data_IF_676011039088
#
_entry.id   IF_676011039088
#
_cell.length_a   1.000
_cell.length_b   1.000
_cell.length_c   1.000
_cell.angle_alpha   90.00
_cell.angle_beta   90.00
_cell.angle_gamma   90.00
#
_symmetry.space_group_name_H-M   'P 1'
#
loop_
_entity.id
_entity.type
_entity.pdbx_description
1 polymer ?
#
# COMPACT_ATOMS: atom_id res chain seq x y z
N UNK A 1 -10.21 -14.07 -4.04
CA UNK A 1 -8.98 -13.68 -3.08
C UNK A 1 -9.48 -12.79 -2.02
N UNK A 2 -9.45 -12.53 -1.23
CA UNK A 2 -8.90 -11.84 0.13
C UNK A 2 -8.49 -10.16 -0.50
N UNK A 3 -8.01 -9.47 0.04
CA UNK A 3 -7.31 -8.44 -0.38
C UNK A 3 -5.90 -8.71 -0.21
N UNK A 4 -4.81 -8.21 -1.02
CA UNK A 4 -3.31 -7.96 -0.77
C UNK A 4 -3.14 -7.73 1.02
N UNK A 5 -2.42 -8.78 1.82
CA UNK A 5 -2.46 -7.93 3.06
C UNK A 5 -1.00 -8.03 3.65
N UNK A 6 -1.20 -6.85 4.09
CA UNK A 6 0.42 -6.25 4.88
C UNK A 6 0.10 -7.26 6.54
N UNK A 7 0.86 -7.81 6.75
CA UNK A 7 0.75 -8.47 8.27
C UNK A 7 1.85 -8.40 9.15
N UNK A 8 1.56 -7.89 10.18
CA UNK A 8 2.47 -7.81 11.74
C UNK A 8 2.29 -9.16 11.95
N UNK A 9 3.50 -9.87 11.93
CA UNK A 9 3.09 -11.39 12.14
C UNK A 9 3.28 -11.59 14.08
N UNK A 10 2.43 -12.29 14.32
CA UNK A 10 2.30 -12.59 15.98
C UNK A 10 1.78 -13.96 16.25
N UNK A 11 3.25 -14.42 16.63
CA UNK A 11 3.01 -16.10 17.16
C UNK A 11 1.54 -16.34 18.05
N UNK A 12 1.75 -17.55 17.20
CA UNK A 12 0.11 -18.06 17.41
C UNK A 12 -1.18 -17.86 16.98
N UNK A 13 -0.83 -16.70 16.02
CA UNK A 13 -2.17 -15.94 15.14
C UNK A 13 -1.72 -16.37 13.75
N UNK A 14 -3.30 -16.54 13.19
CA UNK A 14 -3.36 -16.90 11.84
C UNK A 14 -3.98 -15.82 10.97
N UNK A 15 -3.77 -15.37 9.99
CA UNK A 15 -3.78 -14.58 8.67
C UNK A 15 -4.22 -15.41 7.12
N UNK A 16 -5.17 -13.96 6.64
CA UNK A 16 -5.60 -14.70 5.07
C UNK A 16 -6.55 -15.76 5.90
N UNK A 17 -6.65 -16.70 4.34
CA UNK A 17 -7.97 -17.70 4.59
C UNK A 17 -7.37 -18.91 5.05
N UNK A 18 -7.58 -19.88 5.76
CA UNK A 18 -6.96 -20.99 6.25
C UNK A 18 -6.59 -21.69 5.07
N UNK A 19 -5.37 -22.61 5.67
CA UNK A 19 -5.12 -23.67 4.44
C UNK A 19 -6.44 -25.07 4.39
N UNK A 20 -6.05 -25.94 3.48
CA UNK A 20 -6.92 -27.23 3.38
C UNK A 20 -6.25 -27.81 4.83
N UNK A 21 -5.09 -27.93 5.56
CA UNK A 21 -4.41 -28.62 6.81
C UNK A 21 -4.88 -27.89 7.96
N UNK A 22 -5.53 -26.45 7.99
CA UNK A 22 -5.96 -25.98 9.08
C UNK A 22 -7.57 -26.08 9.29
N UNK A 23 -8.18 -26.63 8.37
CA UNK A 23 -8.86 -27.27 8.07
C UNK A 23 -9.87 -28.30 8.96
N UNK A 24 -8.65 -29.35 8.41
CA UNK A 24 -8.35 -30.56 8.75
C UNK A 24 -8.33 -30.50 9.88
N UNK A 25 -7.46 -30.09 10.66
CA UNK A 25 -6.79 -29.68 12.26
C UNK A 25 -7.79 -29.54 12.94
N UNK A 26 -8.86 -28.61 12.55
CA UNK A 26 -9.09 -27.57 13.02
C UNK A 26 -8.19 -26.54 13.96
N UNK A 27 -7.23 -26.11 13.47
CA UNK A 27 -6.22 -25.08 13.94
C UNK A 27 -6.23 -23.63 13.11
N UNK A 28 -5.87 -22.61 14.02
CA UNK A 28 -5.89 -21.32 12.54
C UNK A 28 -7.06 -20.69 12.11
N UNK A 29 -8.50 -20.88 12.46
CA UNK A 29 -9.58 -21.10 12.32
C UNK A 29 -9.96 -19.56 12.40
N UNK A 30 -9.50 -18.80 13.45
CA UNK A 30 -9.67 -17.28 13.64
C UNK A 30 -8.69 -16.58 13.07
N UNK A 31 -9.42 -16.04 11.87
CA UNK A 31 -8.27 -14.92 11.39
C UNK A 31 -8.03 -13.48 12.60
N UNK A 32 -6.25 -13.15 11.97
CA UNK A 32 -6.41 -12.07 12.87
C UNK A 32 -6.13 -10.92 11.11
N UNK A 33 -6.89 -10.18 12.22
CA UNK A 33 -7.28 -8.52 11.50
C UNK A 33 -5.42 -8.62 10.41
N UNK A 34 -5.49 -8.33 9.54
CA UNK A 34 -4.03 -7.67 8.55
C UNK A 34 -4.23 -6.60 9.11
N UNK A 35 -2.90 -5.93 9.27
CA UNK A 35 -2.26 -4.14 9.85
C UNK A 35 -2.70 -3.59 8.50
N UNK A 36 -2.38 -3.72 7.02
CA UNK A 36 -2.90 -2.92 5.99
C UNK A 36 -3.95 -4.53 4.88
N UNK A 37 -4.94 -4.01 4.77
CA UNK A 37 -5.55 -4.27 3.46
C UNK A 37 -5.59 -3.36 2.46
N UNK A 38 -4.28 -4.13 1.64
CA UNK A 38 -4.44 -3.37 0.76
C UNK A 38 -5.27 -3.47 -0.86
N UNK A 39 -6.11 -2.03 -1.51
CA UNK A 39 -7.32 -1.88 -1.56
C UNK A 39 -7.44 -2.81 -3.24
N UNK A 40 -8.18 -3.27 -3.98
CA UNK A 40 -8.58 -3.97 -5.05
C UNK A 40 -9.52 -3.23 -5.82
N UNK A 41 -9.22 -2.89 -7.40
CA UNK A 41 -8.21 -3.46 -8.17
C UNK A 41 -7.47 -2.96 -8.28
N UNK A 42 -7.02 -1.48 -7.25
CA UNK A 42 -5.98 -0.77 -7.27
C UNK A 42 -4.53 -1.78 -6.71
N UNK A 43 -4.38 -2.69 -6.17
CA UNK A 43 -3.32 -3.80 -6.49
C UNK A 43 -4.07 -4.67 -6.94
N UNK A 44 -3.46 -5.97 -7.31
CA UNK A 44 -3.31 -7.10 -7.74
C UNK A 44 -2.84 -8.24 -7.12
N UNK A 45 -1.32 -7.76 -6.76
CA UNK A 45 -0.46 -8.99 -6.61
C UNK A 45 0.63 -8.18 -5.93
N UNK A 46 0.62 -8.08 -4.55
CA UNK A 46 1.60 -7.10 -3.99
C UNK A 46 2.40 -8.60 -3.58
N UNK A 47 3.81 -8.31 -3.83
CA UNK A 47 4.92 -9.15 -3.37
C UNK A 47 6.03 -8.59 -2.66
N UNK A 48 7.05 -8.91 -2.74
CA UNK A 48 7.98 -8.52 -2.31
C UNK A 48 7.66 -7.37 -1.68
N UNK A 49 8.17 -7.52 -0.12
CA UNK A 49 8.15 -6.65 1.19
C UNK A 49 9.54 -6.26 1.47
N UNK A 50 9.85 -5.04 1.71
CA UNK A 50 11.23 -4.25 2.58
C UNK A 50 10.74 -2.85 3.18
N UNK A 51 11.44 -2.53 3.63
CA UNK A 51 12.12 -1.62 4.91
C UNK A 51 12.50 -0.32 4.12
N UNK A 52 12.85 0.54 4.31
CA UNK A 52 13.54 1.96 3.29
C UNK A 52 14.59 1.71 4.45
N UNK A 53 15.50 1.86 4.22
CA UNK A 53 16.66 2.24 5.43
C UNK A 53 17.19 3.07 5.22
N UNK A 54 18.36 3.67 6.48
CA UNK A 54 18.80 4.88 6.84
C UNK A 54 19.75 5.66 5.73
N UNK A 55 20.11 4.38 4.68
CA UNK A 55 20.96 5.14 4.13
C UNK A 55 20.50 5.26 2.32
N UNK A 56 19.00 5.70 2.77
CA UNK A 56 18.41 6.23 1.36
C UNK A 56 18.75 7.17 1.21
N UNK A 57 17.90 7.85 0.23
CA UNK A 57 18.50 9.50 0.11
C UNK A 57 17.98 10.40 0.46
N UNK A 58 16.87 10.00 1.06
CA UNK A 58 15.21 10.74 1.64
C UNK A 58 15.06 10.40 2.96
N UNK A 59 15.58 11.08 4.26
CA UNK A 59 15.56 10.46 5.35
C UNK A 59 13.66 10.52 5.90
N UNK A 60 12.94 11.50 4.83
CA UNK A 60 11.41 11.38 5.03
C UNK A 60 10.73 10.26 4.36
N UNK A 61 11.46 9.22 4.12
CA UNK A 61 11.11 7.98 3.72
C UNK A 61 11.98 6.72 4.46
N UNK A 62 12.11 7.18 5.81
CA UNK A 62 13.04 6.05 5.98
C UNK A 62 12.03 5.21 7.00
N UNK A 63 12.52 3.86 7.32
CA UNK A 63 11.45 2.79 8.52
C UNK A 63 9.83 2.68 7.42
N UNK A 64 9.74 3.63 6.46
CA UNK A 64 8.39 3.02 5.29
C UNK A 64 8.88 1.86 5.13
N UNK A 65 7.62 1.26 4.04
CA UNK A 65 7.45 -0.30 3.69
C UNK A 65 7.66 0.34 2.23
N UNK A 66 7.80 -0.88 1.57
CA UNK A 66 7.74 -0.88 -0.02
C UNK A 66 7.31 -2.31 -0.13
N UNK A 67 6.42 -2.54 -1.00
CA UNK A 67 6.08 -3.96 -1.83
C UNK A 67 6.46 -3.74 -3.31
N UNK A 68 5.87 -4.91 -4.08
CA UNK A 68 6.43 -4.84 -5.58
C UNK A 68 4.54 -5.26 -6.18
N UNK A 69 4.13 -4.20 -6.52
CA UNK A 69 2.77 -4.51 -7.47
C UNK A 69 3.20 -5.78 -8.56
N UNK A 70 2.98 -6.86 -8.96
CA UNK A 70 3.27 -7.36 -10.37
C UNK A 70 2.61 -7.31 -11.46
N UNK A 71 1.27 -7.19 -11.83
CA UNK A 71 -0.08 -7.07 -12.60
C UNK A 71 0.21 -5.52 -13.03
N UNK A 72 0.31 -4.61 -11.86
CA UNK A 72 0.01 -3.33 -12.20
C UNK A 72 1.82 -2.40 -12.70
N UNK A 73 2.74 -3.22 -11.99
CA UNK A 73 3.85 -3.22 -12.76
C UNK A 73 4.34 -1.53 -12.06
N UNK A 74 4.22 -1.49 -10.99
CA UNK A 74 4.51 -0.52 -9.96
C UNK A 74 4.83 -1.15 -8.71
N UNK A 75 5.95 0.01 -8.17
CA UNK A 75 5.55 0.03 -6.49
C UNK A 75 4.91 0.60 -5.42
N UNK A 76 4.57 -0.18 -4.66
CA UNK A 76 3.72 0.37 -3.54
C UNK A 76 4.83 1.22 -2.29
N UNK A 77 4.20 2.05 -1.58
CA UNK A 77 4.53 2.41 -0.27
C UNK A 77 3.99 1.98 0.68
N UNK A 78 4.05 1.90 1.69
CA UNK A 78 3.10 1.74 2.90
C UNK A 78 4.08 2.45 4.55
N UNK A 79 2.89 2.89 5.47
CA UNK A 79 3.34 3.60 6.50
C UNK A 79 2.38 2.61 7.42
N UNK A 80 2.92 2.36 8.78
CA UNK A 80 2.35 1.60 9.66
C UNK A 80 2.32 2.60 11.46
N UNK A 81 0.92 2.51 11.79
CA UNK A 81 1.11 2.72 13.02
C UNK A 81 0.57 2.27 13.92
N UNK A 82 0.96 1.99 15.37
CA UNK A 82 1.18 1.26 16.52
C UNK A 82 -0.45 1.75 17.10
N UNK A 83 -2.15 0.98 17.05
CA UNK A 83 -2.66 2.12 17.75
C UNK A 83 -2.80 0.99 19.00
N UNK A 84 -2.51 0.91 20.63
CA UNK A 84 -3.14 0.40 21.22
C UNK A 84 -2.01 -0.85 20.80
N UNK A 85 -2.75 -1.85 20.87
CA UNK A 85 -2.25 -3.46 20.81
C UNK A 85 -2.36 -3.89 19.66
N UNK A 86 -2.50 -2.94 18.36
CA UNK A 86 -3.06 -3.11 17.12
C UNK A 86 -2.41 -2.55 16.01
N UNK A 87 -1.77 -2.74 15.19
CA UNK A 87 -0.97 -2.59 14.18
C UNK A 87 -1.84 -2.19 12.92
N UNK A 88 -2.06 -0.87 12.30
CA UNK A 88 -2.59 -0.22 11.02
C UNK A 88 -2.02 0.43 10.09
N UNK A 89 -2.02 1.10 9.11
CA UNK A 89 -1.50 1.48 8.17
C UNK A 89 -1.95 2.12 6.64
N UNK A 90 -1.47 2.34 6.03
CA UNK A 90 -1.82 2.73 4.42
C UNK A 90 -1.18 2.68 3.65
N UNK A 91 -1.44 2.62 2.58
CA UNK A 91 -0.64 2.43 0.94
C UNK A 91 -0.78 3.50 0.03
N UNK A 92 0.88 3.88 -0.51
CA UNK A 92 0.58 4.86 -1.91
C UNK A 92 1.02 4.42 -2.88
N UNK A 93 1.22 5.09 -3.65
CA UNK A 93 2.13 4.74 -4.59
C UNK A 93 3.55 4.88 -5.07
N UNK A 94 4.45 4.53 -4.76
CA UNK A 94 5.85 4.46 -4.75
C UNK A 94 6.55 4.86 -6.02
N UNK A 95 6.35 4.73 -7.27
CA UNK A 95 6.36 4.44 -8.37
C UNK A 95 5.46 5.14 -9.10
N UNK A 96 5.43 5.51 -10.71
CA UNK A 96 4.21 6.39 -11.64
C UNK A 96 3.57 4.68 -11.43
N UNK A 97 2.56 4.87 -11.87
CA UNK A 97 1.58 3.19 -12.17
C UNK A 97 0.82 3.79 -14.04
N UNK A 98 1.09 4.73 -14.40
CA UNK A 98 0.63 5.68 -15.48
C UNK A 98 1.85 5.11 -16.50
N UNK A 99 2.78 4.64 -15.92
CA UNK A 99 4.28 4.32 -17.68
C UNK A 99 4.22 3.05 -17.97
N UNK A 100 3.79 2.73 -18.96
CA UNK A 100 3.71 1.69 -19.88
C UNK A 100 4.78 0.59 -19.41
N UNK A 101 5.23 -0.19 -20.08
CA UNK A 101 6.00 -1.52 -19.45
C UNK A 101 6.91 -1.45 -20.61
N UNK A 102 7.56 -0.44 -20.79
CA UNK A 102 8.87 -0.75 -21.36
C UNK A 102 9.78 -0.72 -21.07
N UNK A 103 11.42 -0.56 -21.45
CA UNK A 103 12.10 -0.50 -20.81
C UNK A 103 12.98 0.28 -19.51
N UNK A 104 11.79 1.11 -19.19
CA UNK A 104 11.76 2.71 -18.63
C UNK A 104 10.87 1.78 -17.54
N UNK A 105 10.33 1.19 -17.74
CA UNK A 105 9.25 0.51 -16.47
C UNK A 105 9.46 -0.89 -15.97
N UNK A 106 8.48 -1.40 -14.99
CA UNK A 106 8.77 -2.83 -14.45
C UNK A 106 8.48 -4.20 -15.45
N UNK A 107 9.24 -5.01 -15.50
CA UNK A 107 8.31 -6.06 -16.27
C UNK A 107 7.34 -6.83 -15.70
N UNK A 108 7.17 -7.19 -13.82
CA UNK A 108 6.36 -7.70 -13.16
C UNK A 108 7.05 -7.62 -11.99
N UNK A 109 7.27 -6.60 -11.12
CA UNK A 109 7.87 -6.73 -9.87
C UNK A 109 7.55 -7.90 -8.79
N UNK A 110 9.19 -8.52 -8.41
CA UNK A 110 8.38 -9.69 -7.38
C UNK A 110 9.41 -9.33 -6.34
N UNK A 111 10.24 -9.25 -6.20
CA UNK A 111 11.42 -8.57 -4.89
C UNK A 111 12.09 -7.57 -5.28
N UNK A 112 12.26 -6.44 -3.89
CA UNK A 112 12.94 -5.23 -3.72
C UNK A 112 14.04 -5.30 -2.63
N UNK A 113 14.94 -4.58 -2.86
CA UNK A 113 16.32 -4.65 -1.79
C UNK A 113 16.70 -3.20 -1.97
N UNK A 114 17.34 -3.03 -0.81
CA UNK A 114 18.02 -1.27 -0.97
C UNK A 114 19.39 -1.76 -0.47
N UNK A 115 20.60 -0.77 -1.94
CA UNK A 115 22.06 -1.64 -1.11
C UNK A 115 22.31 -0.34 -0.31
N UNK A 116 23.73 -0.73 0.17
CA UNK A 116 24.29 -0.16 0.91
C UNK A 116 24.43 1.43 0.86
N UNK A 117 24.16 1.60 -1.13
CA UNK A 117 24.47 3.42 -0.97
C UNK A 117 23.40 3.74 -1.26
N UNK A 118 22.18 3.21 -0.77
CA UNK A 118 20.66 4.03 -0.86
C UNK A 118 20.25 3.51 -2.40
N UNK A 119 20.41 3.05 -3.57
CA UNK A 119 20.11 2.73 -4.63
C UNK A 119 19.03 1.20 -4.52
N UNK A 120 17.47 1.58 -5.24
CA UNK A 120 16.61 0.31 -4.91
C UNK A 120 17.23 -0.65 -6.03
N UNK A 121 16.95 -1.80 -5.74
CA UNK A 121 16.86 -2.69 -6.84
C UNK A 121 15.69 -3.85 -6.87
N UNK A 122 15.36 -3.73 -8.01
CA UNK A 122 13.82 -4.78 -8.20
C UNK A 122 14.15 -5.87 -8.84
N UNK A 123 13.96 -6.78 -8.61
CA UNK A 123 13.76 -7.97 -9.33
C UNK A 123 12.33 -8.21 -10.09
N UNK A 124 12.14 -8.52 -11.27
CA UNK A 124 11.17 -8.46 -12.20
C UNK A 124 11.08 -9.45 -12.71
N UNK A 125 10.00 -10.65 -12.73
CA UNK A 125 9.16 -11.77 -13.92
C UNK A 125 8.36 -11.06 -14.72
N UNK A 126 8.10 -11.21 -15.73
CA UNK A 126 7.19 -11.47 -16.58
C UNK A 126 6.60 -12.83 -17.35
N UNK A 127 5.53 -13.09 -17.84
CA UNK A 127 5.34 -14.34 -18.74
C UNK A 127 6.24 -15.77 -18.61
N UNK A 128 6.12 -15.90 -17.08
CA UNK A 128 6.90 -16.92 -16.57
C UNK A 128 6.13 -18.07 -16.74
N UNK A 129 6.52 -19.37 -16.21
CA UNK A 129 5.63 -20.19 -16.67
C UNK A 129 4.46 -20.40 -15.95
N UNK A 130 3.99 -19.87 -15.36
CA UNK A 130 2.68 -19.50 -14.84
C UNK A 130 1.33 -19.02 -15.90
N UNK A 131 1.79 -18.52 -16.57
CA UNK A 131 1.37 -17.65 -18.01
C UNK A 131 1.52 -18.52 -19.21
N UNK A 132 2.82 -19.53 -19.27
CA UNK A 132 3.40 -20.41 -20.59
C UNK A 132 4.06 -19.61 -21.49
N UNK A 133 4.63 -18.51 -21.06
CA UNK A 133 5.42 -18.16 -22.30
C UNK A 133 6.66 -17.60 -22.33
N UNK A 134 7.28 -16.26 -22.58
CA UNK A 134 9.07 -16.83 -22.61
C UNK A 134 9.79 -16.46 -21.31
N UNK A 135 9.37 -16.66 -20.23
CA UNK A 135 10.23 -16.33 -18.91
C UNK A 135 11.16 -15.25 -18.90
N UNK A 136 10.32 -14.05 -19.12
CA UNK A 136 11.18 -12.51 -19.21
C UNK A 136 11.37 -12.32 -18.26
N UNK A 137 12.44 -11.61 -17.93
CA UNK A 137 12.71 -11.16 -15.77
C UNK A 137 13.72 -9.94 -16.92
N UNK A 138 13.74 -8.82 -15.57
CA UNK A 138 14.64 -8.02 -16.04
C UNK A 138 15.75 -7.57 -13.82
N UNK A 139 16.36 -7.14 -13.70
CA UNK A 139 16.67 -6.25 -12.30
C UNK A 139 16.80 -4.45 -12.90
N UNK A 140 16.12 -4.04 -12.34
CA UNK A 140 16.13 -2.92 -12.60
C UNK A 140 16.49 -2.38 -11.43
N UNK A 141 17.04 -1.05 -11.67
CA UNK A 141 17.75 -0.25 -10.51
C UNK A 141 16.95 1.22 -10.91
N UNK A 142 16.46 1.44 -9.23
CA UNK A 142 16.10 2.79 -9.04
C UNK A 142 17.11 3.74 -8.54
N UNK A 143 17.95 4.69 -8.80
CA UNK A 143 18.70 5.85 -8.42
C UNK A 143 18.12 7.15 -8.19
N UNK A 144 17.86 7.53 -6.84
CA UNK A 144 17.28 8.78 -6.69
C UNK A 144 17.96 10.14 -7.76
N UNK A 145 17.04 10.70 -8.25
CA UNK A 145 17.72 11.26 -9.38
C UNK A 145 17.12 13.39 -9.30
N UNK A 146 16.68 13.66 -8.24
CA UNK A 146 16.06 15.27 -7.74
C UNK A 146 15.31 15.09 -6.71
N UNK A 147 14.81 15.88 -6.75
CA UNK A 147 13.72 16.08 -5.53
C UNK A 147 12.51 15.09 -5.90
N UNK A 148 12.08 14.84 -4.73
CA UNK A 148 10.86 14.14 -4.72
C UNK A 148 9.75 14.63 -4.86
N UNK A 149 8.64 14.01 -5.59
CA UNK A 149 7.30 15.02 -5.81
C UNK A 149 6.16 15.25 -4.52
N UNK A 150 5.74 16.28 -4.52
CA UNK A 150 4.70 16.35 -3.14
C UNK A 150 3.74 15.67 -3.33
N UNK A 151 4.13 14.37 -3.15
CA UNK A 151 3.01 13.75 -2.52
C UNK A 151 2.42 13.17 -1.21
N UNK A 152 1.60 12.43 -0.73
CA UNK A 152 1.33 12.37 0.60
C UNK A 152 2.36 11.63 1.35
N UNK A 153 2.92 11.89 2.64
CA UNK A 153 4.22 11.02 3.35
C UNK A 153 3.33 10.31 4.42
N UNK A 154 1.79 10.80 5.21
CA UNK A 154 1.46 9.56 5.71
C UNK A 154 0.07 9.98 5.94
N UNK A 155 -1.12 8.89 6.08
CA UNK A 155 -2.39 8.81 6.06
C UNK A 155 -2.38 8.28 7.68
N UNK A 156 -3.37 8.92 8.13
CA UNK A 156 -3.85 8.59 9.40
C UNK A 156 -5.06 8.50 10.02
N UNK A 157 -5.75 7.42 10.52
CA UNK A 157 -7.13 7.93 11.03
C UNK A 157 -7.09 8.20 11.90
N UNK A 158 -8.13 9.17 12.60
CA UNK A 158 -8.41 9.49 13.71
C UNK A 158 -9.94 9.14 14.12
N UNK A 159 -9.87 9.56 15.39
CA UNK A 159 -11.49 9.00 16.19
C UNK A 159 -12.58 9.82 15.69
N UNK A 160 -12.53 11.21 14.54
CA UNK A 160 -13.30 11.55 13.62
C UNK A 160 -13.05 11.58 12.22
N UNK A 161 -12.21 10.99 11.67
CA UNK A 161 -11.87 11.05 10.03
C UNK A 161 -10.74 10.28 10.18
N UNK A 162 -9.68 11.53 9.38
CA UNK A 162 -8.83 11.04 8.71
C UNK A 162 -7.06 12.35 8.64
N UNK A 163 -5.91 12.13 9.19
CA UNK A 163 -4.72 12.98 8.36
C UNK A 163 -4.01 12.85 7.61
N UNK A 164 -3.58 13.64 7.16
CA UNK A 164 -2.57 13.56 5.45
C UNK A 164 -1.51 14.43 5.71
N UNK A 165 -0.59 13.43 5.94
CA UNK A 165 0.83 14.61 6.03
C UNK A 165 1.10 14.06 4.49
N UNK A 166 1.77 15.89 3.95
CA UNK A 166 2.69 16.21 2.70
C UNK A 166 3.95 16.08 2.80
N UNK A 167 4.61 15.75 2.09
CA UNK A 167 6.40 16.33 2.23
C UNK A 167 6.60 17.38 2.26
N UNK A 168 5.69 18.19 1.16
CA UNK A 168 5.88 19.97 1.46
C UNK A 168 4.90 20.30 1.10
N UNK A 169 4.74 22.08 1.80
CA UNK A 169 3.39 22.48 1.97
C UNK A 169 2.74 22.18 0.62
N UNK A 170 1.32 22.56 0.55
CA UNK A 170 0.46 22.43 -0.29
C UNK A 170 -0.92 23.79 -0.61
N UNK A 171 -0.93 24.10 -1.69
CA UNK A 171 -1.84 24.91 -1.69
C UNK A 171 -3.35 24.88 -0.96
N UNK A 172 -3.27 25.94 0.38
CA UNK A 172 -4.16 25.72 0.93
C UNK A 172 -5.60 26.05 0.26
N UNK A 173 -5.40 26.49 -0.62
CA UNK A 173 -7.22 26.93 -0.67
C UNK A 173 -7.77 25.73 -1.74
N UNK A 174 -6.97 25.43 -2.82
CA UNK A 174 -7.40 23.49 -3.17
C UNK A 174 -7.51 22.40 -1.95
N UNK A 175 -6.03 22.57 -0.95
CA UNK A 175 -6.61 21.48 -0.29
C UNK A 175 -8.04 22.02 1.20
N UNK A 176 -8.45 22.84 1.30
CA UNK A 176 -9.23 23.25 1.69
C UNK A 176 -10.76 23.00 1.22
N UNK A 177 -10.73 22.40 -0.17
CA UNK A 177 -11.63 21.80 -0.94
C UNK A 177 -12.08 20.67 -0.79
N UNK A 178 -13.30 20.74 0.53
CA UNK A 178 -14.11 19.40 0.17
C UNK A 178 -14.21 18.48 -0.90
N UNK A 179 -14.40 18.80 -1.80
CA UNK A 179 -14.76 18.21 -3.10
C UNK A 179 -13.50 17.55 -3.86
N UNK A 180 -12.13 17.58 -3.72
CA UNK A 180 -10.77 17.36 -3.70
C UNK A 180 -11.05 15.87 -3.34
N UNK A 181 -11.54 15.56 -2.22
CA UNK A 181 -11.59 14.16 -1.48
C UNK A 181 -13.00 13.25 -1.83
N UNK A 182 -12.71 12.05 -2.08
CA UNK A 182 -13.67 11.04 -2.21
C UNK A 182 -13.20 10.00 -1.08
N UNK A 183 -13.74 9.59 -0.58
CA UNK A 183 -13.12 8.67 0.64
C UNK A 183 -14.67 7.29 0.25
N UNK A 184 -14.34 6.65 0.05
CA UNK A 184 -14.99 4.91 0.08
C UNK A 184 -14.60 4.13 0.96
N UNK A 185 -15.66 3.57 1.44
CA UNK A 185 -15.31 1.96 2.29
C UNK A 185 -15.98 1.05 1.83
N UNK A 186 -15.29 -0.09 1.58
CA UNK A 186 -16.09 -1.68 1.10
C UNK A 186 -15.30 -2.77 1.68
N UNK A 187 -15.96 -3.98 1.69
CA UNK A 187 -15.40 -4.92 2.31
C UNK A 187 -15.47 -5.71 1.42
N UNK A 188 -14.27 -7.13 1.33
CA UNK A 188 -14.88 -8.17 0.95
C UNK A 188 -14.31 -9.56 1.70
N UNK A 189 -15.64 -10.76 1.53
CA UNK A 189 -15.73 -11.78 1.57
C UNK A 189 -15.57 -12.94 1.45
N UNK A 190 -14.32 -13.63 1.66
CA UNK A 190 -13.67 -14.76 0.70
C UNK A 190 -14.92 -15.70 0.76
N UNK A 191 -14.92 -16.16 -0.22
CA UNK A 191 -16.20 -17.05 -0.24
C UNK A 191 -16.20 -18.29 -1.23
N UNK A 192 -14.55 -18.81 -1.14
CA UNK A 192 -13.81 -20.07 -1.56
C UNK A 192 -13.28 -19.50 -3.20
N UNK A 193 -13.91 -18.79 -3.88
CA UNK A 193 -13.37 -18.39 -5.33
C UNK A 193 -12.21 -17.41 -5.59
N UNK A 194 -11.82 -17.51 -6.77
CA UNK A 194 -10.20 -16.31 -6.82
C UNK A 194 -10.61 -15.07 -6.85
N UNK A 195 -11.93 -14.90 -7.29
CA UNK A 195 -12.14 -13.18 -7.83
C UNK A 195 -13.78 -12.88 -7.29
N UNK A 196 -13.44 -12.75 -5.35
CA UNK A 196 -14.50 -12.49 -4.84
C UNK A 196 -14.64 -10.87 -5.16
N UNK A 197 -16.02 -10.42 -5.28
CA UNK A 197 -16.40 -9.29 -5.86
C UNK A 197 -16.27 -8.83 -4.15
N UNK A 198 -16.02 -7.25 -4.55
CA UNK A 198 -16.57 -6.08 -3.01
C UNK A 198 -17.80 -6.42 -2.77
N UNK A 199 -17.89 -6.08 -1.65
CA UNK A 199 -19.29 -5.57 -0.90
C UNK A 199 -19.54 -4.64 -0.05
N UNK A 200 -20.50 -4.12 0.27
CA UNK A 200 -20.75 -3.63 1.41
C UNK A 200 -20.42 -1.91 1.04
N UNK A 201 -20.42 -1.71 -0.16
CA UNK A 201 -19.57 -0.32 -0.91
C UNK A 201 -20.30 0.59 -0.43
N UNK A 202 -20.31 2.05 0.45
CA UNK A 202 -20.55 3.30 0.89
C UNK A 202 -19.24 4.32 0.42
N UNK A 203 -20.03 5.82 0.62
CA UNK A 203 -19.40 6.57 0.50
C UNK A 203 -19.49 7.47 2.00
N UNK A 204 -18.69 7.85 2.18
CA UNK A 204 -17.48 8.66 3.43
C UNK A 204 -18.11 10.20 2.34
N UNK A 205 -19.18 11.17 3.48
CA UNK A 205 -19.23 12.90 3.36
C UNK A 205 -17.75 12.81 4.02
N UNK A 206 -16.58 13.84 3.71
CA UNK A 206 -15.93 15.24 4.11
C UNK A 206 -17.08 15.89 4.60
N UNK A 207 -16.87 16.55 5.88
CA UNK A 207 -17.84 17.28 7.15
C UNK A 207 -16.83 18.30 6.83
N UNK A 208 -16.09 18.24 7.51
CA UNK A 208 -14.72 19.29 7.57
C UNK A 208 -13.55 19.06 6.81
N UNK A 209 -12.99 20.43 6.10
CA UNK A 209 -11.61 19.86 6.46
C UNK A 209 -10.52 20.90 6.66
N UNK A 210 -9.64 21.06 7.95
CA UNK A 210 -8.89 21.95 8.65
C UNK A 210 -7.52 21.89 7.87
N UNK A 211 -6.99 22.66 7.05
CA UNK A 211 -5.15 22.31 6.83
C UNK A 211 -4.49 23.51 7.50
N UNK A 212 -3.21 23.23 8.16
CA UNK A 212 -2.38 23.09 9.31
C UNK A 212 -1.71 24.18 8.68
N UNK A 213 -1.09 24.91 9.67
CA UNK A 213 -0.27 26.46 9.62
C UNK A 213 0.76 26.41 8.29
N UNK A 214 1.48 25.35 8.69
CA UNK A 214 2.83 24.77 7.83
C UNK A 214 2.38 24.68 6.50
N UNK A 215 0.98 24.55 6.26
CA UNK A 215 0.47 23.52 4.72
C UNK A 215 0.85 22.60 4.72
N UNK A 216 1.15 21.26 5.55
CA UNK A 216 2.07 20.14 5.33
C UNK A 216 0.76 18.95 6.18
N UNK A 217 -0.24 19.99 6.27
CA UNK A 217 -1.22 18.81 6.94
C UNK A 217 -2.80 18.90 6.77
N UNK A 218 -3.17 17.98 6.57
CA UNK A 218 -4.87 18.49 5.97
C UNK A 218 -5.53 17.14 6.67
N UNK A 219 -6.37 18.00 7.59
CA UNK A 219 -7.57 16.72 8.71
C UNK A 219 -8.60 16.79 7.61
N UNK A 220 -9.46 15.96 8.26
CA UNK A 220 -10.68 15.46 7.03
C UNK A 220 -11.28 14.96 8.50
N UNK A 221 -12.36 15.73 8.92
CA UNK A 221 -13.71 15.30 9.42
C UNK A 221 -14.82 14.51 8.51
N UNK A 222 -15.10 12.94 9.04
CA UNK A 222 -15.99 12.55 7.94
C UNK A 222 -17.40 12.43 9.04
N UNK A 223 -18.60 12.24 8.67
CA UNK A 223 -19.75 11.63 9.37
C UNK A 223 -20.12 10.35 9.81
N UNK A 224 -18.81 9.45 9.10
CA UNK A 224 -18.29 7.92 9.58
C UNK A 224 -17.39 7.62 9.41
N UNK A 225 -17.04 6.22 9.74
CA UNK A 225 -15.68 5.84 9.56
C UNK A 225 -16.22 3.72 9.19
#
# INVERSE_FOLDING_TARGET
>A
NTFNEINFLIPGKAYGVPSQSDLRNKENLEETRAAIQVPHPWTRSVNGLTCIPKQFAYDSLFDQGLGCEYNQRFLIRFTTQKVGDTVQGATYYFTRADVPPDEHNFAGPMSVAVSPKGDIYVGSIHDSGWLGGQNTGSITRLSPNGKLPNGIKELRATHDGFELEFFAPVDAKKAADKEAYTIAGYTRVWSGSYASPDSGRYKVEVEDVTVSDDKKTVRLKVNEL
#
